data_IF_400122498182
#
_entry.id   IF_400122498182
#
_cell.length_a   1.000
_cell.length_b   1.000
_cell.length_c   1.000
_cell.angle_alpha   90.00
_cell.angle_beta   90.00
_cell.angle_gamma   90.00
#
_symmetry.space_group_name_H-M   'P 1'
#
loop_
_entity.id
_entity.type
_entity.pdbx_description
1 polymer ?
#
# COMPACT_ATOMS: atom_id res chain seq x y z
N UNK A 1 -11.51 13.44 -2.84
CA UNK A 1 -11.83 12.60 -1.78
C UNK A 1 -10.28 12.04 -0.60
N UNK A 2 -10.48 12.12 0.24
CA UNK A 2 -9.03 11.53 0.85
C UNK A 2 -8.80 10.33 0.28
N UNK A 3 -7.62 9.76 -0.40
CA UNK A 3 -6.66 8.68 -0.81
C UNK A 3 -5.67 8.35 0.30
N UNK A 4 -5.87 7.01 0.16
CA UNK A 4 -5.41 6.65 1.75
C UNK A 4 -4.15 5.58 0.96
N UNK A 5 -2.76 4.99 1.54
CA UNK A 5 -2.10 4.31 1.59
C UNK A 5 -2.13 3.07 0.19
N UNK A 6 -3.90 2.26 0.80
CA UNK A 6 -4.19 1.44 -0.27
C UNK A 6 -4.57 2.11 -1.31
N UNK A 7 -4.86 2.76 -1.70
CA UNK A 7 -5.17 3.46 -3.07
C UNK A 7 -3.95 3.90 -3.89
N UNK A 8 -3.14 4.46 -3.10
CA UNK A 8 -1.60 4.25 -3.40
C UNK A 8 -1.07 2.99 -4.16
N UNK A 9 -1.22 2.32 -3.12
CA UNK A 9 -0.83 0.26 -3.53
C UNK A 9 -1.58 0.07 -5.19
N UNK A 10 -2.64 0.10 -4.69
CA UNK A 10 -3.84 -0.18 -6.42
C UNK A 10 -3.52 0.45 -7.40
N UNK A 11 -3.19 1.66 -7.48
CA UNK A 11 -2.66 2.79 -8.17
C UNK A 11 -1.38 2.13 -9.29
N UNK A 12 0.00 1.65 -8.92
CA UNK A 12 0.65 0.66 -8.99
C UNK A 12 0.61 0.06 -8.90
N UNK A 13 -0.32 -0.76 -9.21
CA UNK A 13 -0.66 -2.44 -9.30
C UNK A 13 -1.35 -2.56 -10.35
N UNK A 14 -2.60 -2.03 -10.50
CA UNK A 14 -3.69 -2.16 -11.11
C UNK A 14 -5.06 -1.13 -11.04
N UNK A 15 -5.02 -0.13 -12.28
CA UNK A 15 -5.85 0.81 -11.76
C UNK A 15 -7.87 0.45 -11.89
N UNK A 16 -7.88 -1.50 -12.29
CA UNK A 16 -9.48 -1.71 -12.64
C UNK A 16 -9.47 -2.14 -11.22
N UNK A 17 -8.63 -2.49 -10.28
CA UNK A 17 -8.32 -3.06 -8.85
C UNK A 17 -8.78 -1.50 -8.45
N UNK A 18 -8.18 -0.53 -8.48
CA UNK A 18 -8.43 0.98 -7.68
C UNK A 18 -9.74 1.11 -7.69
N UNK A 19 -10.24 1.14 -8.75
CA UNK A 19 -11.68 1.90 -9.13
C UNK A 19 -12.37 0.54 -8.39
N UNK A 20 -12.48 -0.33 -8.41
CA UNK A 20 -13.22 -1.63 -7.48
C UNK A 20 -12.89 -1.29 -6.37
N UNK A 21 -12.29 -1.06 -5.48
CA UNK A 21 -12.18 -0.63 -4.03
C UNK A 21 -12.84 0.34 -3.76
N UNK A 22 -12.05 1.57 -4.40
CA UNK A 22 -13.23 2.65 -4.41
C UNK A 22 -14.47 2.17 -4.05
N UNK A 23 -15.39 1.86 -5.25
CA UNK A 23 -16.51 1.82 -5.59
C UNK A 23 -17.28 0.92 -4.15
N UNK A 24 -16.71 0.08 -3.35
CA UNK A 24 -17.14 -0.93 -2.72
C UNK A 24 -17.16 -1.68 -2.90
N UNK A 25 -16.24 -2.76 -4.04
CA UNK A 25 -16.82 -3.98 -4.73
C UNK A 25 -15.51 -4.19 -3.97
N UNK A 26 -15.40 -5.67 -3.07
CA UNK A 26 -14.64 -6.21 -2.47
C UNK A 26 -14.25 -7.73 -2.38
N UNK A 27 -13.05 -7.69 -2.51
CA UNK A 27 -12.94 -9.44 -3.03
C UNK A 27 -12.10 -9.76 -1.85
N UNK A 28 -11.72 -9.02 -0.77
CA UNK A 28 -10.62 -9.44 -0.22
C UNK A 28 -10.54 -10.16 0.57
N UNK A 29 -12.19 -10.69 1.37
CA UNK A 29 -11.91 -11.40 2.48
C UNK A 29 -12.68 -13.31 1.24
N UNK A 30 -12.54 -13.13 0.73
CA UNK A 30 -12.66 -14.79 -0.31
C UNK A 30 -11.21 -14.89 -0.47
N UNK A 31 -10.32 -14.35 -0.20
CA UNK A 31 -8.78 -14.47 -0.80
C UNK A 31 -8.17 -15.55 0.07
N UNK A 32 -7.77 -16.47 0.32
CA UNK A 32 -6.60 -17.21 1.32
C UNK A 32 -5.48 -16.28 1.10
N UNK A 33 -4.56 -15.84 -0.12
CA UNK A 33 -3.83 -14.73 -0.17
C UNK A 33 -3.90 -13.52 0.75
N UNK A 34 -4.63 -12.93 1.05
CA UNK A 34 -5.01 -12.33 1.72
C UNK A 34 -5.32 -12.37 3.15
N UNK A 35 -5.80 -13.20 3.65
CA UNK A 35 -6.16 -13.80 5.02
C UNK A 35 -4.75 -14.45 5.81
N UNK A 36 -3.90 -14.91 5.09
CA UNK A 36 -2.56 -15.04 4.93
C UNK A 36 -1.35 -13.96 5.46
N UNK A 37 -1.84 -12.86 4.40
CA UNK A 37 -1.13 -11.51 4.19
C UNK A 37 -1.30 -10.30 5.82
N UNK A 38 -2.43 -10.91 6.64
CA UNK A 38 -2.87 -10.56 7.58
C UNK A 38 -2.12 -10.98 8.75
N UNK A 39 -2.40 -12.32 8.86
CA UNK A 39 -1.48 -13.53 9.61
C UNK A 39 -0.15 -12.69 9.87
N UNK A 40 0.16 -12.57 8.65
CA UNK A 40 2.02 -12.04 8.67
C UNK A 40 1.86 -11.14 8.69
N UNK A 41 1.24 -10.46 9.37
CA UNK A 41 1.36 -8.92 9.62
C UNK A 41 0.88 -9.03 11.07
N UNK A 42 0.28 -9.69 12.04
CA UNK A 42 0.22 -9.67 12.92
C UNK A 42 0.98 -10.57 13.92
N UNK A 43 1.86 -11.52 13.25
CA UNK A 43 2.52 -12.58 13.62
C UNK A 43 4.05 -12.02 13.17
N UNK A 44 4.64 -10.85 12.59
CA UNK A 44 6.19 -10.57 12.39
C UNK A 44 6.88 -10.04 13.67
N UNK A 45 6.10 -9.22 14.30
CA UNK A 45 6.57 -8.66 15.37
C UNK A 45 5.83 -8.84 16.38
N UNK A 46 5.99 -10.46 17.55
CA UNK A 46 5.87 -10.35 18.82
C UNK A 46 6.22 -9.42 19.63
N UNK A 47 6.52 -9.06 19.70
CA UNK A 47 7.40 -7.76 20.92
C UNK A 47 7.06 -6.42 20.49
N UNK A 48 5.92 -5.93 20.51
CA UNK A 48 4.95 -5.03 20.19
C UNK A 48 4.75 -3.72 21.82
N UNK A 49 6.23 -4.65 22.78
CA UNK A 49 5.67 -3.89 24.54
C UNK A 49 6.46 -2.43 24.33
N UNK A 50 6.87 -1.62 23.96
CA UNK A 50 7.93 -0.77 24.39
C UNK A 50 8.39 0.57 23.52
N UNK A 51 8.72 0.50 22.44
CA UNK A 51 9.40 1.34 20.98
C UNK A 51 8.23 1.50 19.78
N UNK A 52 7.95 0.36 19.11
CA UNK A 52 6.88 1.42 18.44
C UNK A 52 5.44 1.47 18.75
N UNK A 53 4.89 2.52 17.90
CA UNK A 53 3.54 3.49 18.12
C UNK A 53 3.02 3.19 16.80
N UNK A 54 1.63 2.86 17.36
CA UNK A 54 0.51 3.03 16.25
C UNK A 54 0.23 4.58 15.81
N UNK A 55 0.70 5.11 14.86
CA UNK A 55 0.62 6.15 14.46
C UNK A 55 -0.59 6.97 13.72
N UNK A 56 -1.68 7.41 13.92
CA UNK A 56 -2.53 7.91 13.07
C UNK A 56 -2.90 9.08 12.30
N UNK A 57 -2.73 8.85 10.92
CA UNK A 57 -2.90 10.02 10.40
C UNK A 57 -4.12 10.60 9.69
N UNK A 58 -4.79 11.81 9.11
CA UNK A 58 -5.65 12.18 8.64
C UNK A 58 -6.51 10.89 7.82
N UNK A 59 -5.77 10.16 6.74
CA UNK A 59 -5.93 9.33 5.90
C UNK A 59 -5.03 8.26 6.11
N UNK A 60 -4.51 8.12 6.93
CA UNK A 60 -3.20 7.24 6.70
C UNK A 60 -3.06 6.24 8.46
N UNK A 61 -2.98 4.77 8.38
CA UNK A 61 -2.48 4.74 9.18
C UNK A 61 -1.76 4.17 9.62
N UNK A 62 -0.64 4.12 10.38
CA UNK A 62 0.77 3.42 9.80
C UNK A 62 0.70 2.59 11.11
N UNK A 63 0.65 1.52 11.29
CA UNK A 63 1.01 0.24 12.35
C UNK A 63 2.09 0.25 13.12
N UNK A 64 3.49 0.51 12.03
CA UNK A 64 4.43 0.26 13.07
C UNK A 64 5.39 1.42 12.78
N UNK A 65 5.56 2.51 13.41
CA UNK A 65 6.55 3.69 13.48
C UNK A 65 7.27 3.92 14.71
N UNK A 66 8.38 4.18 14.67
CA UNK A 66 9.96 4.56 15.80
C UNK A 66 9.59 5.89 15.72
N UNK A 67 8.94 6.63 16.32
CA UNK A 67 9.25 8.22 17.01
C UNK A 67 10.42 8.78 17.09
N UNK A 68 11.14 7.90 17.90
CA UNK A 68 12.90 8.49 18.15
C UNK A 68 13.82 8.87 16.75
N UNK A 69 13.14 7.11 15.91
CA UNK A 69 14.08 6.77 14.73
C UNK A 69 13.61 7.75 13.72
N UNK A 70 12.45 7.96 14.19
CA UNK A 70 11.10 8.75 12.96
C UNK A 70 11.32 7.48 11.73
N UNK A 71 11.44 6.28 12.08
CA UNK A 71 10.89 5.00 10.73
C UNK A 71 9.54 4.52 11.15
N UNK A 72 9.55 4.51 9.45
CA UNK A 72 8.26 3.90 9.39
C UNK A 72 8.47 2.16 9.30
N UNK A 73 7.66 1.50 9.48
CA UNK A 73 8.05 -0.01 9.14
C UNK A 73 6.76 -0.75 8.59
N UNK A 74 7.30 -1.18 7.37
CA UNK A 74 5.88 -1.87 6.07
C UNK A 74 6.69 -3.45 6.29
N UNK A 75 5.56 -4.20 6.51
CA UNK A 75 5.69 -5.41 6.50
C UNK A 75 5.02 -5.99 5.13
N UNK A 76 5.13 -7.06 4.31
CA UNK A 76 4.96 -7.41 3.55
C UNK A 76 5.11 -9.20 3.21
N UNK A 77 4.28 -9.41 2.33
CA UNK A 77 4.55 -11.45 2.48
C UNK A 77 5.50 -11.66 1.10
N UNK A 78 5.26 -10.66 0.23
CA UNK A 78 5.97 -11.21 -0.97
C UNK A 78 6.29 -10.14 -1.84
N UNK A 79 7.53 -9.92 -2.46
CA UNK A 79 8.08 -9.09 -3.37
C UNK A 79 7.74 -9.09 -4.43
N UNK A 80 6.60 -9.39 -4.78
CA UNK A 80 5.94 -9.71 -6.47
C UNK A 80 5.61 -8.26 -7.15
N UNK A 81 5.03 -6.90 -5.72
CA UNK A 81 4.74 -5.56 -6.35
C UNK A 81 5.46 -4.99 -5.91
N UNK A 82 6.44 -5.22 -5.65
CA UNK A 82 7.37 -4.41 -4.73
C UNK A 82 7.65 -2.72 -4.93
N UNK A 83 7.57 -2.59 -6.18
CA UNK A 83 7.14 -1.11 -6.76
C UNK A 83 5.79 -0.54 -5.83
N UNK A 84 4.69 -1.00 -6.27
CA UNK A 84 3.66 -0.68 -5.03
C UNK A 84 4.29 -0.57 -3.64
N UNK A 85 4.86 -1.36 -3.23
CA UNK A 85 4.80 -1.21 -1.81
C UNK A 85 5.92 -0.47 -1.38
N UNK A 86 6.67 -0.13 -1.92
CA UNK A 86 7.84 0.94 -2.65
C UNK A 86 6.71 2.58 -2.02
N UNK A 87 6.51 2.36 -3.19
CA UNK A 87 5.32 4.04 -3.51
C UNK A 87 4.24 4.03 -2.21
N UNK A 88 3.58 3.25 -1.47
CA UNK A 88 2.58 3.33 -0.68
C UNK A 88 3.84 3.58 0.96
N UNK A 89 5.20 3.13 0.68
CA UNK A 89 5.56 3.56 2.30
C UNK A 89 6.37 5.29 1.71
N UNK A 90 6.64 5.51 0.56
CA UNK A 90 6.75 6.52 -0.15
C UNK A 90 5.55 7.69 0.55
N UNK A 91 4.77 7.32 -0.06
CA UNK A 91 3.06 8.22 0.58
C UNK A 91 2.90 8.64 2.19
N UNK A 92 3.52 7.40 3.20
CA UNK A 92 3.51 7.52 4.75
C UNK A 92 4.77 8.79 4.90
N UNK A 93 5.77 8.25 4.23
CA UNK A 93 7.23 9.32 4.49
C UNK A 93 6.62 10.84 4.34
N UNK A 94 5.98 11.35 2.96
CA UNK A 94 5.04 12.56 2.55
C UNK A 94 4.12 13.01 3.14
N UNK A 95 3.29 11.66 3.83
CA UNK A 95 1.84 12.58 4.57
C UNK A 95 3.16 12.88 6.51
N UNK A 96 3.94 12.18 6.62
CA UNK A 96 4.93 12.38 8.11
C UNK A 96 5.44 13.94 7.60
N UNK A 97 5.86 14.13 6.42
CA UNK A 97 6.56 15.26 6.47
C UNK A 97 5.77 16.84 6.28
N UNK A 98 4.41 16.34 5.54
CA UNK A 98 3.45 17.40 5.37
C UNK A 98 3.14 17.48 7.06
N UNK A 99 3.17 16.38 7.79
CA UNK A 99 2.53 16.58 9.21
C UNK A 99 3.58 17.43 10.00
N UNK A 100 4.73 18.18 9.83
CA UNK A 100 6.08 18.37 10.31
C UNK A 100 7.50 17.55 10.76
N UNK A 101 7.25 16.25 10.07
CA UNK A 101 8.32 15.30 11.32
C UNK A 101 9.41 15.20 9.84
N UNK A 102 10.18 16.12 10.62
CA UNK A 102 11.49 16.11 9.37
C UNK A 102 12.40 14.96 9.18
N UNK A 103 12.35 14.90 7.83
CA UNK A 103 13.57 13.75 7.45
C UNK A 103 12.92 12.35 8.09
N UNK A 104 11.32 11.85 7.69
CA UNK A 104 10.76 10.76 8.08
C UNK A 104 12.03 9.37 7.18
N UNK A 105 12.40 8.40 7.84
CA UNK A 105 12.64 6.71 6.90
C UNK A 105 11.85 5.85 6.51
N UNK A 106 11.63 5.09 5.75
CA UNK A 106 10.89 4.06 5.52
C UNK A 106 11.87 2.61 5.47
N UNK A 107 11.67 1.42 6.06
CA UNK A 107 11.60 -0.13 6.15
C UNK A 107 10.79 -0.50 5.64
N UNK A 108 10.67 -1.32 4.50
CA UNK A 108 9.88 -2.18 3.74
C UNK A 108 10.52 -3.42 4.02
N UNK A 109 9.93 -4.70 4.93
CA UNK A 109 10.56 -5.59 5.07
C UNK A 109 9.56 -6.95 4.14
N UNK A 110 10.18 -7.64 4.40
CA UNK A 110 9.55 -8.92 3.93
C UNK A 110 10.05 -10.58 4.68
N UNK A 111 9.42 -10.54 5.80
CA UNK A 111 9.76 -11.80 6.72
C UNK A 111 9.92 -13.19 5.94
N UNK A 112 9.58 -13.80 5.00
CA UNK A 112 9.20 -14.82 4.41
C UNK A 112 10.20 -14.82 3.25
N UNK A 113 11.27 -13.71 2.87
CA UNK A 113 12.30 -13.93 2.23
C UNK A 113 13.61 -13.04 2.92
N UNK A 114 13.51 -12.85 4.02
CA UNK A 114 14.56 -12.50 5.27
C UNK A 114 15.05 -10.80 3.88
N UNK A 115 14.40 -10.37 3.51
CA UNK A 115 14.88 -9.09 3.14
C UNK A 115 14.13 -7.59 3.93
N UNK A 116 15.10 -6.80 4.16
CA UNK A 116 14.84 -5.33 4.41
C UNK A 116 15.14 -4.49 3.60
N UNK A 117 14.47 -3.26 3.00
CA UNK A 117 14.64 -2.35 1.81
C UNK A 117 14.41 -1.25 3.08
N UNK A 118 15.63 -0.39 2.28
CA UNK A 118 15.21 1.46 2.99
C UNK A 118 14.35 1.72 1.90
N UNK A 119 13.46 2.66 2.20
CA UNK A 119 12.70 3.75 1.18
C UNK A 119 13.09 4.94 1.85
N UNK A 120 13.24 5.81 0.30
CA UNK A 120 13.65 6.94 0.53
C UNK A 120 12.96 7.89 -0.19
N UNK A 121 12.19 8.80 0.29
CA UNK A 121 11.48 10.23 -0.10
C UNK A 121 12.66 11.39 -1.00
N UNK A 122 12.69 10.63 -2.30
CA UNK A 122 13.79 11.59 -3.20
C UNK A 122 13.07 12.66 -3.42
N UNK A 123 13.48 14.10 -4.04
CA UNK A 123 12.74 15.09 -4.36
C UNK A 123 11.92 14.46 -5.77
N UNK A 124 12.16 13.81 -6.34
CA UNK A 124 11.78 12.86 -8.07
C UNK A 124 9.93 12.34 -7.82
N UNK A 125 10.16 11.84 -6.46
CA UNK A 125 9.32 11.13 -5.82
C UNK A 125 8.28 11.81 -5.24
N UNK A 126 8.92 12.83 -3.83
CA UNK A 126 8.60 14.03 -3.49
C UNK A 126 7.25 14.75 -4.52
N UNK A 127 7.61 14.99 -5.99
CA UNK A 127 6.87 15.74 -7.16
C UNK A 127 5.81 15.26 -7.37
N UNK A 128 6.21 13.85 -7.64
CA UNK A 128 5.38 12.50 -8.02
C UNK A 128 4.02 12.45 -7.59
N UNK A 129 4.50 12.12 -6.02
CA UNK A 129 2.98 11.91 -5.11
C UNK A 129 1.72 12.57 -5.60
N UNK A 130 1.89 14.08 -5.98
CA UNK A 130 0.66 15.03 -6.26
C UNK A 130 0.17 14.65 -7.52
N UNK A 131 1.15 14.08 -8.47
CA UNK A 131 0.60 13.31 -9.82
C UNK A 131 -0.31 12.21 -9.45
N UNK A 132 0.39 11.25 -8.62
CA UNK A 132 -0.77 10.09 -8.35
C UNK A 132 -1.80 10.28 -7.21
N UNK A 133 -1.86 11.51 -6.47
CA UNK A 133 -2.75 11.71 -6.11
C UNK A 133 -4.39 12.20 -7.33
N UNK A 134 -3.83 13.16 -8.04
CA UNK A 134 -4.64 13.51 -9.16
C UNK A 134 -5.20 12.43 -10.00
N UNK A 135 -4.21 11.42 -10.64
CA UNK A 135 -4.58 10.99 -11.13
C UNK A 135 -5.33 9.06 -10.71
N UNK A 136 -4.86 8.80 -9.57
CA UNK A 136 -6.27 8.55 -8.58
C UNK A 136 -7.55 8.97 -8.18
N UNK A 137 -7.69 10.12 -8.41
CA UNK A 137 -9.09 11.12 -8.36
C UNK A 137 -9.72 10.98 -9.46
N UNK A 138 -9.20 11.02 -10.36
CA UNK A 138 -8.93 10.83 -11.89
C UNK A 138 -10.32 9.67 -12.43
N UNK A 139 -9.08 8.81 -11.86
CA UNK A 139 -9.40 7.07 -12.11
C UNK A 139 -10.79 6.52 -12.05
N UNK A 140 -10.49 6.96 -10.28
CA UNK A 140 -11.69 6.39 -9.30
C UNK A 140 -13.01 7.27 -10.16
N UNK A 141 -13.25 8.37 -10.34
CA UNK A 141 -14.52 9.66 -11.00
C UNK A 141 -14.67 8.83 -12.71
N UNK A 142 -14.22 8.03 -12.95
CA UNK A 142 -14.71 7.49 -14.45
C UNK A 142 -15.85 6.38 -14.27
N UNK A 143 -16.75 6.94 -15.11
CA UNK A 143 -17.77 6.35 -15.09
C UNK A 143 -17.88 4.43 -15.40
N UNK A 144 -16.58 4.60 -16.02
CA UNK A 144 -17.01 2.65 -16.76
C UNK A 144 -14.93 2.90 -16.27
N UNK A 145 -15.41 1.65 -15.19
CA UNK A 145 -14.52 0.62 -14.84
C UNK A 145 -13.42 0.13 -15.55
N UNK A 146 -12.16 0.35 -15.40
CA UNK A 146 -10.94 0.40 -16.03
C UNK A 146 -10.64 -1.02 -17.00
N UNK A 147 -10.11 -1.33 -17.99
CA UNK A 147 -10.49 -2.23 -18.66
C UNK A 147 -9.22 -3.66 -17.56
N UNK A 148 -9.30 -4.66 -18.11
CA UNK A 148 -7.85 -5.78 -17.39
C UNK A 148 -6.91 -5.91 -17.94
N UNK A 149 -5.53 -5.88 -17.15
CA UNK A 149 -4.26 -5.39 -17.01
C UNK A 149 -3.94 -6.74 -17.66
N UNK A 150 -4.52 -8.18 -17.92
CA UNK A 150 -4.07 -9.09 -18.49
C UNK A 150 -2.60 -9.94 -17.92
N UNK A 151 -2.28 -9.40 -16.82
CA UNK A 151 -0.43 -9.90 -16.73
C UNK A 151 -0.84 -11.32 -15.70
N UNK A 152 0.67 -11.65 -15.12
CA UNK A 152 0.65 -12.82 -14.63
C UNK A 152 -0.05 -12.84 -13.06
N UNK A 153 0.31 -11.65 -12.67
CA UNK A 153 -0.26 -11.06 -10.95
C UNK A 153 -1.62 -11.02 -11.07
N UNK A 154 -2.79 -10.81 -11.95
CA UNK A 154 -4.11 -11.09 -11.94
C UNK A 154 -4.34 -12.85 -11.67
N UNK A 155 -3.67 -13.69 -11.82
CA UNK A 155 -3.92 -15.18 -11.57
C UNK A 155 -3.85 -15.41 -10.19
N UNK A 156 -3.90 -14.04 -9.23
CA UNK A 156 -3.58 -14.67 -7.86
C UNK A 156 -4.54 -13.58 -7.01
N UNK A 157 -4.73 -12.39 -8.26
CA UNK A 157 -5.64 -11.03 -7.62
C UNK A 157 -6.74 -11.69 -6.97
N UNK A 158 -7.19 -11.29 -5.64
CA UNK A 158 -8.76 -11.00 -5.15
C UNK A 158 -9.98 -11.15 -6.04
N UNK A 159 -9.56 -10.03 -6.87
CA UNK A 159 -10.74 -9.75 -7.75
C UNK A 159 -10.49 -10.80 -9.18
N UNK A 160 -9.90 -11.67 -9.18
CA UNK A 160 -9.87 -12.81 -10.72
C UNK A 160 -11.24 -13.12 -11.25
N UNK A 161 -11.87 -13.76 -9.97
CA UNK A 161 -13.20 -14.47 -10.57
C UNK A 161 -14.04 -13.28 -10.98
N UNK A 162 -14.14 -11.86 -10.22
CA UNK A 162 -14.65 -10.93 -10.84
C UNK A 162 -14.33 -10.71 -12.15
N UNK A 163 -13.05 -10.65 -12.64
CA UNK A 163 -12.66 -9.67 -13.81
C UNK A 163 -12.84 -10.31 -14.77
N UNK A 164 -12.45 -12.02 -14.88
CA UNK A 164 -13.11 -12.98 -15.36
C UNK A 164 -14.15 -13.95 -15.45
N UNK A 165 -14.98 -13.34 -14.81
CA UNK A 165 -16.63 -14.21 -15.29
C UNK A 165 -16.91 -14.95 -16.71
N UNK A 166 -16.28 -13.85 -17.66
CA UNK A 166 -16.75 -14.17 -19.27
C UNK A 166 -15.81 -14.46 -19.81
N UNK A 167 -14.48 -15.19 -19.53
CA UNK A 167 -13.39 -15.86 -19.93
C UNK A 167 -13.35 -17.43 -20.40
#
# INVERSE_FOLDING_TARGET
>A
MPVTPTHINYYHVCHRKLWLFHHGIRMEHTSDVVTEGKWVHETSYPQRGAKYTELVLPHAKIDYYDAQQRIVHEVKKTNKVEQAHIAQVQYYLYLLEEAGIKEPKGLLEYPKLRQTREVLLDETTRRAIPQWLADIERIVSELSCPPTINKPICKRCSYYDFCYVDE
#
